data_IF_174484253017
#
_entry.id   IF_174484253017
#
_cell.length_a   1.000
_cell.length_b   1.000
_cell.length_c   1.000
_cell.angle_alpha   90.00
_cell.angle_beta   90.00
_cell.angle_gamma   90.00
#
_symmetry.space_group_name_H-M   'P 1'
#
loop_
_entity.id
_entity.type
_entity.pdbx_description
1 polymer ?
#
# COMPACT_ATOMS: atom_id res chain seq x y z
N UNK A 1 14.54 -2.60 -2.35
CA UNK A 1 14.23 -0.61 -2.24
C UNK A 1 12.63 -0.82 -1.25
N UNK A 2 12.61 0.42 -1.05
CA UNK A 2 11.38 1.06 0.02
C UNK A 2 11.12 1.86 -1.23
N UNK A 3 9.59 1.89 -1.06
CA UNK A 3 9.05 3.31 -2.04
C UNK A 3 7.83 3.45 -1.05
N UNK A 4 8.00 4.78 -0.39
CA UNK A 4 7.05 5.29 0.13
C UNK A 4 6.34 5.66 -1.01
N UNK A 5 4.74 6.07 0.04
CA UNK A 5 4.01 6.91 -0.68
C UNK A 5 2.70 6.83 0.11
N UNK A 6 1.77 8.22 -0.13
CA UNK A 6 0.83 9.26 0.88
C UNK A 6 -0.44 9.01 0.07
N UNK A 7 -1.57 8.72 0.77
CA UNK A 7 -3.20 9.19 -0.03
C UNK A 7 -2.81 10.79 0.36
N UNK A 8 -3.90 11.08 -0.87
CA UNK A 8 -4.30 12.57 -0.91
C UNK A 8 -4.99 13.05 0.33
N UNK A 9 -5.73 11.94 0.94
CA UNK A 9 -5.75 12.30 2.34
C UNK A 9 -5.49 11.40 3.64
N UNK A 10 -5.31 11.77 4.65
CA UNK A 10 -4.50 11.32 5.93
C UNK A 10 -5.98 10.20 6.50
N UNK A 11 -7.15 10.97 6.46
CA UNK A 11 -8.20 9.69 6.65
C UNK A 11 -8.16 8.23 5.66
N UNK A 12 -7.65 8.44 4.50
CA UNK A 12 -7.54 7.21 3.64
C UNK A 12 -6.44 6.12 3.96
N UNK A 13 -5.52 6.32 4.75
CA UNK A 13 -4.48 5.78 4.80
C UNK A 13 -4.66 4.53 5.99
N UNK A 14 -5.72 4.44 6.61
CA UNK A 14 -6.28 3.65 7.70
C UNK A 14 -7.20 2.68 6.99
N UNK A 15 -8.02 3.25 5.85
CA UNK A 15 -8.64 2.49 5.04
C UNK A 15 -7.90 1.70 4.24
N UNK A 16 -7.31 2.46 3.19
CA UNK A 16 -5.92 1.45 2.64
C UNK A 16 -5.26 0.60 3.44
N UNK A 17 -4.56 0.90 4.16
CA UNK A 17 -4.02 -0.85 5.40
C UNK A 17 -5.00 -1.53 5.57
N UNK A 18 -6.42 -1.36 6.31
CA UNK A 18 -7.26 -2.40 6.59
C UNK A 18 -7.38 -3.38 5.22
N UNK A 19 -7.68 -2.97 4.50
CA UNK A 19 -8.62 -3.49 3.22
C UNK A 19 -7.34 -3.91 2.26
N UNK A 20 -5.95 -3.44 2.10
CA UNK A 20 -4.69 -4.09 1.22
C UNK A 20 -4.81 -5.56 2.23
N UNK A 21 -4.34 -5.55 3.96
CA UNK A 21 -4.76 -6.78 5.27
C UNK A 21 -5.49 -7.28 4.18
N UNK A 22 -6.55 -7.11 4.17
CA UNK A 22 -7.69 -8.11 3.77
C UNK A 22 -7.34 -8.83 2.37
N UNK A 23 -6.60 -8.21 1.48
CA UNK A 23 -6.31 -8.66 0.66
C UNK A 23 -4.70 -9.84 0.75
N UNK A 24 -4.33 -9.83 1.86
CA UNK A 24 -3.36 -10.15 2.12
C UNK A 24 -1.95 -9.11 1.74
N UNK A 25 -1.93 -7.73 1.14
CA UNK A 25 -1.20 -6.80 0.98
C UNK A 25 -0.54 -6.57 2.23
N UNK A 26 0.01 -7.46 3.29
CA UNK A 26 0.63 -7.16 4.69
C UNK A 26 2.23 -6.14 4.50
N UNK A 27 1.59 -5.74 6.37
CA UNK A 27 3.21 -4.53 6.34
C UNK A 27 3.43 -3.86 5.54
N UNK A 28 3.03 -3.00 4.85
CA UNK A 28 2.69 -1.76 4.11
C UNK A 28 2.38 -0.29 5.15
N UNK A 29 2.33 -0.69 5.87
CA UNK A 29 2.33 0.86 7.08
C UNK A 29 3.53 1.50 6.98
N UNK A 30 3.29 2.96 6.79
CA UNK A 30 4.70 3.84 7.12
C UNK A 30 5.62 3.99 7.91
N UNK A 31 6.45 4.23 7.95
CA UNK A 31 6.81 5.04 9.00
C UNK A 31 6.84 5.77 10.08
N UNK A 32 6.42 5.69 11.39
CA UNK A 32 5.83 6.72 12.41
C UNK A 32 5.88 7.96 12.03
N UNK A 33 6.77 8.62 11.72
CA UNK A 33 7.55 9.83 11.39
C UNK A 33 6.73 10.15 9.95
N UNK A 34 6.78 9.65 9.05
CA UNK A 34 6.43 9.96 7.86
C UNK A 34 5.12 9.67 7.44
N UNK A 35 4.08 8.74 8.47
CA UNK A 35 3.09 8.50 8.00
C UNK A 35 2.82 7.71 6.70
N UNK A 36 1.41 7.40 6.28
CA UNK A 36 1.12 6.62 4.96
C UNK A 36 1.56 5.10 5.13
N UNK A 37 2.32 4.75 3.69
CA UNK A 37 2.50 3.58 2.90
C UNK A 37 4.17 3.88 2.71
N UNK A 38 4.77 2.50 2.76
CA UNK A 38 5.94 2.25 2.10
C UNK A 38 5.46 0.66 1.76
N UNK A 39 5.56 0.21 0.35
CA UNK A 39 6.44 -1.11 0.00
C UNK A 39 7.49 -1.34 -0.51
N UNK A 40 7.93 -2.48 0.71
CA UNK A 40 9.14 -2.58 0.73
C UNK A 40 9.46 -3.99 -0.48
N UNK A 41 9.99 -3.76 -1.56
CA UNK A 41 10.42 -4.51 -2.88
C UNK A 41 11.84 -5.18 -2.70
N UNK A 42 12.17 -5.90 -1.81
CA UNK A 42 13.27 -6.39 -2.04
C UNK A 42 13.73 -7.34 -2.92
N UNK A 43 15.00 -8.29 -3.06
CA UNK A 43 15.27 -9.41 -3.79
C UNK A 43 14.53 -10.52 -3.89
N UNK A 44 13.54 -10.71 -2.88
CA UNK A 44 12.58 -11.77 -2.34
C UNK A 44 11.20 -11.65 -2.60
N UNK A 45 11.11 -10.53 -3.08
CA UNK A 45 9.55 -10.11 -3.40
C UNK A 45 9.38 -10.34 -4.29
N UNK A 46 8.58 -11.24 -5.67
CA UNK A 46 8.30 -11.95 -6.57
C UNK A 46 7.48 -10.58 -7.10
N UNK A 47 7.50 -10.33 -8.69
CA UNK A 47 6.80 -9.64 -9.38
C UNK A 47 5.33 -9.57 -9.04
N UNK A 48 5.04 -10.53 -8.94
CA UNK A 48 3.44 -11.30 -8.71
C UNK A 48 3.07 -10.38 -7.60
N UNK A 49 3.41 -9.88 -6.37
CA UNK A 49 3.19 -9.82 -5.28
C UNK A 49 3.24 -7.64 -5.56
N UNK A 50 4.41 -7.35 -6.58
CA UNK A 50 4.22 -5.70 -6.81
C UNK A 50 2.91 -5.90 -7.76
N UNK A 51 2.76 -6.88 -8.78
CA UNK A 51 1.45 -6.09 -9.65
C UNK A 51 0.40 -6.41 -8.56
N UNK A 52 0.17 -7.15 -7.56
CA UNK A 52 -1.42 -7.30 -6.33
C UNK A 52 -1.27 -6.00 -5.93
N UNK A 53 -0.14 -5.33 -5.49
CA UNK A 53 -0.25 -4.25 -5.36
C UNK A 53 -0.82 -3.01 -6.09
N UNK A 54 -0.17 -2.92 -7.05
CA UNK A 54 -0.80 -1.70 -7.93
C UNK A 54 -2.00 -2.23 -8.16
N UNK A 55 -2.11 -3.75 -9.07
CA UNK A 55 -3.93 -3.81 -9.20
C UNK A 55 -4.95 -3.52 -8.16
N UNK A 56 -4.72 -3.48 -6.79
CA UNK A 56 -5.35 -2.96 -5.72
C UNK A 56 -5.20 -1.72 -5.30
N UNK A 57 -4.04 -0.53 -5.42
CA UNK A 57 -4.27 1.13 -5.68
C UNK A 57 -4.81 1.52 -6.59
N UNK A 58 -5.27 0.67 -7.94
CA UNK A 58 -6.06 1.10 -9.01
C UNK A 58 -7.42 0.89 -9.14
N UNK A 59 -7.74 -0.12 -7.80
CA UNK A 59 -9.14 -0.50 -7.72
C UNK A 59 -9.32 0.47 -6.31
N UNK A 60 -8.43 0.64 -5.40
CA UNK A 60 -8.77 1.31 -4.52
C UNK A 60 -9.25 2.74 -4.37
N UNK A 61 -8.31 3.33 -5.39
CA UNK A 61 -7.68 4.90 -6.34
C UNK A 61 -9.81 5.05 -6.91
N UNK A 62 -10.81 4.07 -7.79
CA UNK A 62 -11.32 4.32 -8.31
C UNK A 62 -12.56 3.77 -7.11
N UNK A 63 -12.57 3.15 -6.29
CA UNK A 63 -13.71 3.50 -5.12
C UNK A 63 -13.83 4.61 -3.64
N UNK A 64 -12.58 4.93 -4.11
CA UNK A 64 -12.16 6.39 -2.98
C UNK A 64 -11.89 7.75 -3.32
N UNK A 65 -12.25 8.02 -5.13
CA UNK A 65 -11.92 9.13 -6.16
C UNK A 65 -12.83 10.24 -5.32
#
# INVERSE_FOLDING_TARGET
MNVPFQMSSPALDAVFLKEAEEQGLVALKGHRVSGGMRASIYNAMPFAGVQALVDFMADFERRHA
#
